data_IF_840703594865
#
_entry.id   IF_840703594865
#
_cell.length_a   1.000
_cell.length_b   1.000
_cell.length_c   1.000
_cell.angle_alpha   90.00
_cell.angle_beta   90.00
_cell.angle_gamma   90.00
#
_symmetry.space_group_name_H-M   'P 1'
#
loop_
_entity.id
_entity.type
_entity.pdbx_description
1 polymer ?
#
# COMPACT_ATOMS: atom_id res chain seq x y z
N UNK A 1 45.95 -14.12 75.03
CA UNK A 1 45.63 -12.85 74.50
C UNK A 1 45.79 -12.72 73.08
N UNK A 2 44.47 -12.60 72.52
CA UNK A 2 44.97 -12.97 70.59
C UNK A 2 43.67 -12.06 70.17
N UNK A 3 44.85 -10.90 70.04
CA UNK A 3 43.84 -9.50 69.54
C UNK A 3 43.38 -10.23 67.82
N UNK A 4 42.00 -10.07 67.69
CA UNK A 4 41.88 -10.39 66.40
C UNK A 4 41.52 -8.76 65.29
N UNK A 5 42.04 -8.38 64.62
CA UNK A 5 41.28 -7.31 63.90
C UNK A 5 40.67 -7.53 62.52
N UNK A 6 39.83 -6.90 62.79
CA UNK A 6 38.70 -7.19 61.38
C UNK A 6 38.71 -6.06 60.72
N UNK A 7 39.27 -6.80 59.57
CA UNK A 7 39.51 -5.43 58.29
C UNK A 7 38.00 -5.37 57.36
N UNK A 8 37.20 -4.54 57.91
CA UNK A 8 36.26 -3.62 56.68
C UNK A 8 36.18 -3.40 55.84
N UNK A 9 36.22 -4.35 54.66
CA UNK A 9 36.37 -3.70 53.39
C UNK A 9 35.59 -3.21 52.58
N UNK A 10 35.30 -1.64 52.99
CA UNK A 10 33.98 -1.09 52.32
C UNK A 10 33.48 -1.50 50.54
N UNK A 11 33.26 -2.11 49.91
CA UNK A 11 32.85 -2.11 48.54
C UNK A 11 32.15 -0.81 48.32
N UNK A 12 32.42 0.34 47.95
CA UNK A 12 31.96 1.43 47.01
C UNK A 12 31.44 0.58 45.83
N UNK A 13 30.52 0.17 45.34
CA UNK A 13 29.77 0.14 44.50
C UNK A 13 29.10 1.67 43.67
N UNK A 14 29.98 1.75 43.18
CA UNK A 14 29.87 3.30 41.94
C UNK A 14 29.10 2.05 40.94
N UNK A 15 27.91 3.13 40.88
CA UNK A 15 26.76 2.51 39.96
C UNK A 15 27.19 3.86 39.02
N UNK A 16 27.55 3.42 38.01
CA UNK A 16 28.11 4.36 36.56
C UNK A 16 26.73 3.60 35.95
N UNK A 17 25.43 4.54 36.33
CA UNK A 17 24.98 4.80 34.91
C UNK A 17 24.92 5.13 33.69
N UNK A 18 25.29 4.35 32.86
CA UNK A 18 25.93 4.92 31.70
C UNK A 18 24.73 4.76 30.61
N UNK A 19 24.23 6.14 31.27
CA UNK A 19 22.75 7.26 30.33
C UNK A 19 23.61 7.24 28.68
N UNK A 20 23.45 5.93 28.12
CA UNK A 20 23.75 6.37 26.73
C UNK A 20 22.65 6.78 25.81
N UNK A 21 23.13 8.12 26.23
CA UNK A 21 22.32 9.38 25.83
C UNK A 21 22.21 8.81 23.78
N UNK A 22 20.77 7.97 24.02
CA UNK A 22 20.79 7.76 22.33
C UNK A 22 20.81 8.61 21.27
N UNK A 23 21.09 8.79 20.41
CA UNK A 23 21.39 10.08 19.40
C UNK A 23 20.32 10.06 19.15
N UNK A 24 20.23 11.38 18.41
CA UNK A 24 18.79 11.72 17.90
C UNK A 24 19.26 10.88 16.53
N UNK A 25 18.49 10.04 15.44
CA UNK A 25 18.39 9.08 14.52
C UNK A 25 17.46 8.97 13.40
N UNK A 26 17.73 8.62 12.29
CA UNK A 26 16.65 8.66 11.51
C UNK A 26 16.30 6.67 11.03
N UNK A 27 14.84 6.77 11.89
CA UNK A 27 14.24 5.08 11.85
C UNK A 27 14.03 4.73 10.63
N UNK A 28 13.24 5.27 10.16
CA UNK A 28 12.58 4.84 8.19
C UNK A 28 12.35 5.75 7.51
N UNK A 29 12.81 5.80 6.54
CA UNK A 29 12.70 6.87 5.32
C UNK A 29 13.92 7.97 5.14
N UNK A 30 13.68 9.00 4.42
CA UNK A 30 12.65 9.62 3.76
C UNK A 30 12.10 9.17 2.63
N UNK A 31 10.94 8.89 2.37
CA UNK A 31 10.80 9.01 1.08
C UNK A 31 9.32 9.58 0.38
N UNK A 32 9.23 10.18 -0.27
CA UNK A 32 7.79 11.20 -1.08
C UNK A 32 6.70 10.42 -1.37
N UNK A 33 5.88 10.84 -1.29
CA UNK A 33 4.20 10.40 -1.59
C UNK A 33 3.26 10.97 -1.64
N UNK A 34 2.13 10.86 -2.16
CA UNK A 34 0.67 11.89 -3.10
C UNK A 34 1.72 13.12 -3.67
N UNK A 35 2.73 12.90 -4.45
CA UNK A 35 3.09 13.31 -5.34
C UNK A 35 2.50 14.11 -6.37
N UNK A 36 2.04 15.29 -6.77
CA UNK A 36 0.91 16.19 -7.61
C UNK A 36 1.69 17.29 -8.44
N UNK A 37 1.08 18.17 -8.76
CA UNK A 37 1.60 19.09 -9.94
C UNK A 37 2.27 20.41 -9.11
N UNK A 38 1.85 20.71 -7.76
CA UNK A 38 2.22 21.72 -7.19
C UNK A 38 2.78 21.18 -5.51
N UNK A 39 2.45 20.33 -5.53
CA UNK A 39 2.89 19.61 -4.07
C UNK A 39 2.88 18.31 -4.00
N UNK A 40 4.07 17.85 -3.00
CA UNK A 40 4.38 16.57 -2.64
C UNK A 40 4.36 16.57 -0.73
N UNK A 41 4.38 14.84 -0.41
CA UNK A 41 4.47 14.59 1.02
C UNK A 41 5.78 14.45 1.03
N UNK A 42 6.80 14.64 2.09
CA UNK A 42 7.77 13.71 2.57
C UNK A 42 7.24 13.01 3.81
N UNK A 43 7.67 11.57 3.68
CA UNK A 43 7.27 10.97 5.19
C UNK A 43 9.01 10.81 5.53
N UNK A 44 8.99 10.67 6.85
CA UNK A 44 9.97 9.68 7.87
C UNK A 44 9.32 9.52 8.95
N UNK A 45 9.86 8.35 10.00
CA UNK A 45 10.15 8.25 11.13
C UNK A 45 11.47 8.31 11.60
N UNK A 46 11.39 9.27 13.06
CA UNK A 46 12.79 9.80 13.71
C UNK A 46 12.63 9.19 15.49
N UNK A 47 13.80 8.79 15.73
CA UNK A 47 13.60 8.68 17.01
C UNK A 47 12.85 9.53 18.19
N UNK A 48 12.54 9.19 19.40
CA UNK A 48 12.02 10.20 20.63
C UNK A 48 13.03 11.27 20.77
N UNK A 49 14.30 10.93 20.72
CA UNK A 49 15.45 11.96 20.90
C UNK A 49 15.32 13.12 19.87
N UNK A 50 14.86 13.09 18.55
CA UNK A 50 14.56 14.14 17.82
C UNK A 50 13.93 15.23 18.26
N UNK A 51 14.49 17.02 18.59
CA UNK A 51 13.77 18.17 18.84
C UNK A 51 12.99 18.39 17.76
N UNK A 52 13.37 18.62 16.42
CA UNK A 52 12.92 19.24 15.46
C UNK A 52 13.40 18.50 14.07
N UNK A 53 12.45 18.95 12.81
CA UNK A 53 12.65 18.16 12.20
C UNK A 53 11.98 18.85 11.02
N UNK A 54 12.80 18.59 9.61
CA UNK A 54 12.59 19.84 8.76
C UNK A 54 13.51 18.86 7.49
N UNK A 55 12.63 19.35 6.25
CA UNK A 55 12.89 18.86 4.56
C UNK A 55 13.37 20.32 4.23
N UNK A 56 14.63 20.08 3.41
CA UNK A 56 15.47 21.11 2.71
C UNK A 56 14.91 20.52 1.39
N UNK A 57 14.86 21.21 0.11
CA UNK A 57 14.64 20.73 -1.28
C UNK A 57 14.79 22.26 -2.22
N UNK A 58 15.07 21.50 -3.23
CA UNK A 58 15.68 22.23 -4.66
C UNK A 58 14.90 21.62 -6.10
N UNK A 59 14.60 22.53 -6.87
CA UNK A 59 14.44 21.91 -8.10
C UNK A 59 16.41 21.37 -8.95
N UNK A 60 16.14 20.42 -9.29
CA UNK A 60 17.66 19.89 -9.97
C UNK A 60 17.88 20.62 -10.77
N UNK A 61 17.01 21.35 -11.97
CA UNK A 61 17.56 22.45 -12.87
C UNK A 61 17.82 23.99 -12.06
N UNK A 62 17.75 24.42 -10.98
CA UNK A 62 18.45 25.61 -10.20
C UNK A 62 19.14 24.93 -8.83
N UNK A 63 19.67 24.76 -8.27
CA UNK A 63 19.89 23.76 -7.00
C UNK A 63 20.17 25.74 -6.04
N UNK A 64 20.08 26.56 -6.47
CA UNK A 64 20.24 27.88 -6.21
C UNK A 64 18.36 28.22 -5.24
N UNK A 65 17.77 27.76 -5.97
CA UNK A 65 16.78 27.65 -5.10
C UNK A 65 16.06 27.03 -4.09
N UNK A 66 16.94 26.51 -3.28
CA UNK A 66 16.86 26.06 -1.84
C UNK A 66 15.42 26.69 -1.19
N UNK A 67 15.00 25.74 -0.68
CA UNK A 67 13.80 26.00 0.19
C UNK A 67 13.77 24.76 1.53
N UNK A 68 12.64 25.29 2.96
CA UNK A 68 13.19 24.63 4.28
C UNK A 68 12.09 24.61 4.54
N UNK A 69 11.48 23.43 4.89
CA UNK A 69 9.66 23.49 5.30
C UNK A 69 9.78 22.59 6.62
N UNK A 70 9.55 23.34 8.19
CA UNK A 70 9.82 22.44 9.69
C UNK A 70 8.71 21.81 9.39
N UNK A 71 8.79 20.71 9.86
CA UNK A 71 7.66 19.70 10.55
C UNK A 71 6.87 20.44 11.72
N UNK A 72 5.33 20.46 11.30
CA UNK A 72 4.63 20.54 12.20
C UNK A 72 3.77 19.37 13.41
N UNK A 73 4.37 18.16 12.68
CA UNK A 73 4.28 17.17 14.24
C UNK A 73 4.49 17.16 15.40
N UNK A 74 3.94 17.21 16.21
CA UNK A 74 4.41 17.41 17.92
C UNK A 74 5.08 15.30 17.89
N UNK A 75 6.14 15.60 18.11
CA UNK A 75 7.16 14.47 18.56
C UNK A 75 6.80 13.85 19.73
N UNK A 76 6.41 12.56 19.83
CA UNK A 76 5.95 11.76 20.99
C UNK A 76 7.18 10.77 21.72
N UNK A 77 6.69 10.34 22.18
CA UNK A 77 7.64 9.50 23.43
C UNK A 77 8.06 8.08 22.77
N UNK A 78 7.53 6.89 21.98
CA UNK A 78 8.05 6.13 21.66
C UNK A 78 8.05 5.87 20.20
N UNK A 79 7.19 6.53 19.40
CA UNK A 79 7.50 6.38 17.61
C UNK A 79 6.69 7.63 17.13
N UNK A 80 7.86 8.02 16.36
CA UNK A 80 7.69 9.30 15.57
C UNK A 80 7.52 9.57 13.92
N UNK A 81 6.22 8.95 13.71
CA UNK A 81 6.03 8.88 11.79
C UNK A 81 5.73 10.54 11.54
N UNK A 82 6.16 11.22 10.63
CA UNK A 82 6.45 12.59 10.81
C UNK A 82 5.89 12.86 8.88
N UNK A 83 4.99 13.48 9.32
CA UNK A 83 4.95 13.97 7.20
C UNK A 83 4.67 15.49 7.34
N UNK A 84 5.46 15.94 5.85
CA UNK A 84 6.13 17.27 5.81
C UNK A 84 5.58 17.68 4.81
N UNK A 85 4.72 18.43 4.45
CA UNK A 85 4.07 18.85 3.24
C UNK A 85 5.27 20.15 2.29
N UNK A 86 5.48 19.62 1.18
CA UNK A 86 6.13 20.55 0.39
C UNK A 86 5.15 21.49 -0.69
N UNK A 87 4.68 22.63 -0.34
CA UNK A 87 3.92 23.23 -1.50
C UNK A 87 4.14 24.50 -2.16
N UNK A 88 3.44 25.09 -3.46
CA UNK A 88 4.06 25.77 -4.49
C UNK A 88 5.56 25.30 -5.20
N UNK A 89 5.40 23.91 -5.80
CA UNK A 89 6.21 23.15 -6.49
C UNK A 89 5.51 23.20 -8.00
N UNK A 90 6.71 23.57 -8.97
CA UNK A 90 6.69 23.34 -10.41
C UNK A 90 6.04 22.07 -10.78
N UNK A 91 5.21 21.87 -11.93
CA UNK A 91 4.86 20.94 -12.55
C UNK A 91 6.35 20.45 -13.38
N UNK A 92 5.99 19.12 -13.83
CA UNK A 92 6.87 18.36 -14.37
C UNK A 92 8.59 18.94 -14.23
N UNK A 93 8.92 19.29 -12.73
CA UNK A 93 10.03 19.08 -12.54
C UNK A 93 10.48 18.24 -11.21
N UNK A 94 11.87 18.22 -11.23
CA UNK A 94 12.72 16.95 -10.48
C UNK A 94 13.06 17.74 -8.91
N UNK A 95 12.83 17.72 -7.80
CA UNK A 95 13.63 17.67 -6.78
C UNK A 95 14.42 16.98 -6.14
N UNK A 96 15.15 17.40 -5.16
CA UNK A 96 16.08 17.02 -4.99
C UNK A 96 15.67 17.35 -3.38
N UNK A 97 15.79 16.52 -2.51
CA UNK A 97 15.53 16.79 -0.74
C UNK A 97 16.36 16.16 -0.03
N UNK A 98 16.25 16.61 1.13
CA UNK A 98 16.74 16.18 2.40
C UNK A 98 16.36 16.28 3.62
N UNK A 99 16.17 15.36 4.47
CA UNK A 99 15.78 15.64 5.90
C UNK A 99 17.02 16.35 6.41
N UNK A 100 16.36 17.14 7.54
CA UNK A 100 17.37 17.59 8.99
C UNK A 100 16.78 17.37 10.02
N UNK A 101 17.49 16.91 11.05
CA UNK A 101 17.33 16.85 12.18
C UNK A 101 17.98 17.07 13.66
N UNK A 102 17.54 18.32 14.03
CA UNK A 102 18.10 18.86 15.43
C UNK A 102 19.07 20.04 14.32
N UNK A 103 18.89 20.31 13.63
CA UNK A 103 19.57 20.85 12.44
C UNK A 103 20.51 20.77 11.55
N UNK A 104 20.46 19.33 11.17
CA UNK A 104 22.05 18.55 11.40
C UNK A 104 21.54 17.59 9.70
N UNK A 105 21.94 17.67 8.82
CA UNK A 105 21.36 16.70 7.89
C UNK A 105 21.25 15.26 8.38
N UNK A 106 20.26 14.45 8.08
CA UNK A 106 20.19 12.97 8.11
C UNK A 106 20.88 12.19 7.24
N UNK A 107 21.73 11.42 7.54
CA UNK A 107 22.70 10.63 6.84
C UNK A 107 21.40 9.41 5.94
N UNK A 108 21.29 9.38 4.74
CA UNK A 108 20.61 8.32 4.20
C UNK A 108 21.99 7.57 3.23
N UNK A 109 21.64 6.13 2.59
CA UNK A 109 22.57 5.57 1.83
C UNK A 109 21.95 5.74 0.35
N UNK A 110 20.95 6.81 -0.09
CA UNK A 110 20.22 5.88 -1.05
C UNK A 110 19.81 7.55 -1.64
N UNK A 111 19.32 8.27 -2.92
CA UNK A 111 19.53 9.34 -3.02
C UNK A 111 17.81 9.59 -2.66
N UNK A 112 17.46 10.18 -2.54
CA UNK A 112 16.27 11.30 -2.30
C UNK A 112 15.54 12.10 -2.89
N UNK A 113 14.77 12.08 -4.29
CA UNK A 113 14.36 12.76 -4.97
C UNK A 113 12.59 12.62 -5.76
N UNK A 114 11.95 13.55 -6.39
CA UNK A 114 10.74 12.75 -6.56
C UNK A 114 10.56 14.10 -8.06
N UNK A 115 9.83 13.26 -8.91
CA UNK A 115 9.32 14.60 -10.08
C UNK A 115 7.80 14.83 -9.69
N UNK A 116 7.27 16.16 -9.64
CA UNK A 116 6.35 16.51 -9.80
C UNK A 116 5.18 16.06 -11.14
N UNK A 117 3.85 15.89 -10.79
CA UNK A 117 3.40 15.07 -12.23
C UNK A 117 3.71 16.27 -13.64
N UNK A 118 3.15 15.64 -14.40
CA UNK A 118 2.94 16.72 -16.09
C UNK A 118 1.75 17.31 -16.38
N UNK A 119 1.79 18.86 -16.72
CA UNK A 119 0.09 19.55 -16.78
C UNK A 119 -0.03 19.09 -18.44
N UNK A 120 -0.78 17.76 -18.58
CA UNK A 120 -0.13 17.67 -19.86
C UNK A 120 -1.99 17.87 -20.44
N UNK A 121 -3.10 17.97 -19.83
CA UNK A 121 -4.84 18.37 -20.19
C UNK A 121 -4.77 19.17 -21.28
N UNK A 122 -5.61 18.87 -21.58
CA UNK A 122 -5.73 20.10 -22.87
C UNK A 122 -4.31 20.47 -23.58
N UNK A 123 -3.36 19.92 -23.27
CA UNK A 123 -2.12 20.64 -23.58
C UNK A 123 -1.30 19.65 -25.10
N UNK A 124 -1.35 18.69 -24.67
CA UNK A 124 -0.47 17.68 -25.49
C UNK A 124 -0.82 15.83 -24.82
N UNK A 125 -0.61 15.10 -25.63
CA UNK A 125 -1.37 13.07 -25.49
C UNK A 125 -1.12 13.36 -23.96
N UNK A 126 -2.12 12.74 -23.69
CA UNK A 126 -1.67 11.57 -22.29
C UNK A 126 -0.08 10.85 -21.87
N UNK A 127 0.73 11.10 -21.34
CA UNK A 127 2.02 10.56 -20.98
C UNK A 127 1.77 9.39 -20.70
N UNK A 128 2.80 8.61 -21.76
CA UNK A 128 2.88 6.74 -21.18
C UNK A 128 3.54 6.97 -19.41
N UNK A 129 3.06 5.79 -19.03
CA UNK A 129 4.19 5.81 -17.88
C UNK A 129 4.09 4.15 -17.05
N UNK A 130 4.96 4.34 -16.44
CA UNK A 130 4.57 2.43 -15.48
C UNK A 130 4.51 3.03 -14.22
N UNK A 131 3.54 2.03 -13.33
CA UNK A 131 3.78 1.99 -11.72
C UNK A 131 4.25 0.45 -11.56
N UNK A 132 4.54 0.27 -10.13
CA UNK A 132 4.61 -0.97 -9.85
C UNK A 132 3.73 -1.39 -8.36
N UNK A 133 2.83 -2.63 -8.55
CA UNK A 133 1.93 -3.07 -7.63
C UNK A 133 2.29 -4.47 -7.06
N UNK A 134 1.67 -4.58 -5.76
CA UNK A 134 1.46 -5.90 -5.11
C UNK A 134 0.96 -5.66 -3.59
N UNK A 135 1.26 -7.19 -3.30
CA UNK A 135 0.87 -7.15 -1.63
C UNK A 135 2.11 -7.98 -0.72
N UNK A 136 1.58 -8.50 -0.01
CA UNK A 136 2.04 -9.45 1.18
C UNK A 136 3.41 -9.32 1.39
N UNK A 137 3.73 -8.37 1.95
CA UNK A 137 4.95 -8.01 3.04
C UNK A 137 5.59 -8.56 4.03
N UNK A 138 5.47 -9.71 4.37
CA UNK A 138 6.40 -10.44 5.52
C UNK A 138 7.74 -10.86 5.50
N UNK A 139 8.24 -9.81 6.67
CA UNK A 139 9.22 -10.16 7.68
C UNK A 139 9.43 -10.98 8.57
N UNK A 140 10.48 -11.71 8.78
CA UNK A 140 10.76 -12.57 9.78
C UNK A 140 11.01 -11.82 10.94
N UNK A 141 10.39 -12.61 12.21
CA UNK A 141 11.04 -11.97 13.21
C UNK A 141 10.62 -13.25 14.26
N UNK A 142 11.65 -14.50 14.33
CA UNK A 142 11.94 -15.71 14.86
C UNK A 142 11.15 -16.01 16.18
N UNK A 143 11.40 -14.53 16.88
CA UNK A 143 10.80 -14.74 18.35
C UNK A 143 9.28 -14.68 18.40
N UNK A 144 8.87 -14.02 17.75
CA UNK A 144 7.18 -13.83 17.81
C UNK A 144 6.46 -14.71 16.46
N UNK A 145 7.69 -15.05 15.68
CA UNK A 145 6.53 -15.77 14.12
C UNK A 145 6.20 -17.31 15.30
N UNK A 146 5.50 -17.63 14.51
CA UNK A 146 5.27 -19.12 14.56
C UNK A 146 6.00 -20.01 14.27
N UNK A 147 6.21 -21.32 15.33
CA UNK A 147 7.19 -22.16 14.91
C UNK A 147 7.03 -23.29 13.56
N UNK A 148 8.55 -23.41 13.15
CA UNK A 148 8.41 -23.75 12.12
C UNK A 148 9.33 -23.43 10.99
N UNK A 149 8.99 -23.64 10.06
CA UNK A 149 9.80 -23.37 8.76
C UNK A 149 9.39 -22.06 8.73
N UNK A 150 10.23 -21.07 8.39
CA UNK A 150 10.04 -19.40 8.00
C UNK A 150 9.19 -19.50 7.26
N UNK A 151 7.95 -18.01 7.64
CA UNK A 151 6.59 -18.45 6.55
C UNK A 151 7.14 -16.91 5.37
N UNK A 152 7.79 -16.25 6.13
CA UNK A 152 8.49 -15.16 4.98
C UNK A 152 9.63 -15.89 4.01
N UNK A 153 9.74 -15.28 2.50
CA UNK A 153 10.49 -15.29 1.73
C UNK A 153 12.02 -14.56 1.41
N UNK A 154 12.39 -14.49 0.61
CA UNK A 154 13.56 -14.14 -0.19
C UNK A 154 13.18 -12.24 -0.19
N UNK A 155 13.81 -11.29 0.55
CA UNK A 155 13.03 -10.08 0.65
C UNK A 155 14.18 -9.39 -0.55
N UNK A 156 15.08 -9.84 -1.16
CA UNK A 156 16.09 -9.37 -2.13
C UNK A 156 14.89 -8.76 -3.62
N UNK A 157 13.52 -9.54 -3.51
CA UNK A 157 12.82 -8.75 -4.45
C UNK A 157 12.38 -7.09 -3.97
N UNK A 158 12.50 -6.64 -3.28
CA UNK A 158 12.53 -5.28 -2.89
C UNK A 158 13.72 -4.42 -3.37
N UNK A 159 14.88 -5.00 -3.63
CA UNK A 159 15.93 -4.52 -4.88
C UNK A 159 15.70 -4.63 -6.16
N UNK A 160 15.27 -5.45 -5.98
CA UNK A 160 14.86 -5.72 -7.83
C UNK A 160 13.52 -4.30 -8.23
N UNK A 161 12.91 -4.74 -6.79
CA UNK A 161 11.82 -3.42 -7.53
C UNK A 161 12.30 -1.71 -7.15
N UNK A 162 13.30 -1.34 -6.50
CA UNK A 162 13.80 -0.23 -6.29
C UNK A 162 15.08 0.04 -7.55
N UNK A 163 15.24 -1.27 -8.41
CA UNK A 163 15.98 -1.06 -9.58
C UNK A 163 15.27 -0.85 -10.93
N UNK A 164 14.12 -1.25 -10.69
CA UNK A 164 13.11 -1.23 -11.66
C UNK A 164 12.17 -0.02 -11.72
N UNK A 165 12.59 1.22 -13.00
CA UNK A 165 12.34 2.41 -12.49
C UNK A 165 10.73 2.32 -12.58
N UNK A 166 9.83 3.23 -12.21
CA UNK A 166 8.46 3.28 -12.17
C UNK A 166 7.84 4.69 -11.51
N UNK A 167 6.52 5.12 -11.97
CA UNK A 167 6.19 6.31 -11.56
C UNK A 167 5.62 6.82 -10.01
N UNK A 168 5.37 5.40 -9.73
CA UNK A 168 5.05 5.10 -8.30
C UNK A 168 4.75 3.92 -8.13
N UNK A 169 4.48 3.48 -6.89
CA UNK A 169 4.23 2.13 -6.22
C UNK A 169 2.53 2.00 -5.41
N UNK A 170 2.21 1.15 -5.51
CA UNK A 170 0.75 1.25 -4.88
C UNK A 170 0.60 -0.30 -3.85
N UNK A 171 1.19 -0.08 -3.12
CA UNK A 171 0.50 -1.24 -1.88
C UNK A 171 -0.59 -1.45 -1.85
N UNK A 172 -1.04 -2.94 -1.98
CA UNK A 172 -2.61 -3.58 -2.00
C UNK A 172 -3.00 -4.20 -1.22
N UNK A 173 -2.26 -3.92 -0.12
CA UNK A 173 -2.67 -4.48 1.14
C UNK A 173 -1.22 -5.81 1.81
N UNK A 174 -1.78 -5.94 3.43
CA UNK A 174 -0.40 -6.45 4.04
C UNK A 174 0.79 -6.13 3.87
N UNK A 175 0.81 -4.74 4.39
CA UNK A 175 1.98 -3.60 3.76
C UNK A 175 2.95 -4.30 5.29
N UNK A 176 2.64 -4.81 6.56
CA UNK A 176 3.03 -5.45 7.26
C UNK A 176 2.06 -6.52 8.19
N UNK A 177 3.21 -7.52 9.14
CA UNK A 177 1.56 -8.20 9.41
C UNK A 177 2.11 -8.22 10.53
N UNK A 178 0.78 -8.16 11.60
CA UNK A 178 0.85 -8.30 13.06
C UNK A 178 0.32 -9.77 13.37
N UNK A 179 1.11 -9.87 14.80
CA UNK A 179 1.41 -11.32 15.11
C UNK A 179 0.53 -10.79 15.97
N UNK A 180 0.20 -12.46 17.00
CA UNK A 180 -0.57 -12.59 18.43
C UNK A 180 -0.01 -11.78 19.66
N UNK A 181 1.03 -11.19 19.78
CA UNK A 181 1.73 -10.31 20.45
C UNK A 181 1.62 -9.08 20.23
N UNK A 182 1.04 -8.29 18.89
CA UNK A 182 0.58 -7.27 18.53
C UNK A 182 -0.75 -6.43 18.54
N UNK A 183 -1.50 -7.08 17.97
CA UNK A 183 -2.80 -6.70 17.46
C UNK A 183 -4.15 -6.87 18.85
N UNK A 184 -3.56 -7.54 20.05
CA UNK A 184 -3.85 -7.45 21.08
C UNK A 184 -4.28 -5.66 21.81
N UNK A 185 -2.96 -4.77 21.48
CA UNK A 185 -2.68 -3.70 22.32
C UNK A 185 -2.22 -2.29 20.80
N UNK A 186 -2.54 -1.32 21.16
CA UNK A 186 -2.42 -0.20 20.49
C UNK A 186 -1.05 -0.20 20.17
N UNK A 187 0.20 -0.16 21.06
CA UNK A 187 1.23 -0.33 21.71
C UNK A 187 1.40 -1.41 19.90
N UNK A 188 1.27 -2.18 20.42
CA UNK A 188 1.93 -3.64 19.85
C UNK A 188 1.77 -3.29 18.08
N UNK A 189 0.43 -3.24 17.52
CA UNK A 189 -0.18 -2.03 16.26
C UNK A 189 1.05 -1.53 16.00
N UNK A 190 1.42 -0.19 16.34
CA UNK A 190 2.35 0.92 15.99
C UNK A 190 3.51 0.39 15.72
N UNK A 191 4.18 -0.65 16.95
CA UNK A 191 5.54 -1.21 16.69
C UNK A 191 5.63 -2.41 15.88
N UNK A 192 4.55 -2.85 15.10
CA UNK A 192 4.53 -3.82 14.08
C UNK A 192 4.83 -3.30 12.88
N UNK A 193 4.38 -1.40 13.10
CA UNK A 193 4.42 -0.95 11.38
C UNK A 193 5.67 -0.52 11.24
N UNK A 194 6.11 -0.01 12.45
CA UNK A 194 7.40 0.63 12.71
C UNK A 194 8.55 -0.05 12.77
N UNK A 195 8.55 -1.21 12.95
CA UNK A 195 9.43 -2.35 12.50
C UNK A 195 9.63 -2.95 11.50
N UNK A 196 8.22 -2.64 10.54
CA UNK A 196 8.16 -3.47 9.29
C UNK A 196 8.60 -2.96 8.35
N UNK A 197 8.07 -1.40 8.26
CA UNK A 197 8.75 -0.15 7.71
C UNK A 197 10.18 0.21 8.00
N UNK A 198 10.36 0.14 9.35
CA UNK A 198 12.19 0.27 9.28
C UNK A 198 12.96 -0.29 8.87
N UNK A 199 12.81 -1.85 8.22
CA UNK A 199 13.65 -3.03 7.12
C UNK A 199 14.52 -1.84 6.55
N UNK A 200 16.15 -2.40 6.75
CA UNK A 200 17.02 -1.68 5.93
C UNK A 200 16.67 -1.99 4.40
N UNK A 201 16.05 -3.22 3.99
CA UNK A 201 15.87 -3.25 2.61
C UNK A 201 15.11 -3.17 1.91
N UNK A 202 13.76 -2.36 2.77
CA UNK A 202 12.60 -1.27 2.28
C UNK A 202 13.11 -0.09 1.82
N UNK A 203 13.68 0.32 2.50
CA UNK A 203 14.69 2.02 3.00
C UNK A 203 14.48 2.40 1.24
N UNK A 204 15.34 1.67 -0.20
CA UNK A 204 15.88 2.25 -1.23
C UNK A 204 14.64 2.40 -1.99
N UNK A 205 13.56 1.20 -1.67
CA UNK A 205 12.26 0.93 -2.90
C UNK A 205 11.64 2.05 -2.33
N UNK A 206 11.29 2.10 -0.66
CA UNK A 206 10.77 3.34 -0.71
C UNK A 206 10.95 4.93 -1.22
N UNK A 207 12.39 5.14 -1.14
CA UNK A 207 12.62 6.86 -1.48
C UNK A 207 13.17 6.00 -3.09
N UNK A 208 12.83 5.34 -3.78
CA UNK A 208 12.86 5.85 -4.96
C UNK A 208 11.82 6.23 -5.76
N UNK A 209 10.61 6.10 -5.22
CA UNK A 209 9.34 6.25 -6.15
C UNK A 209 8.49 7.13 -5.37
N UNK A 210 7.22 7.36 -5.57
CA UNK A 210 6.42 8.15 -4.70
C UNK A 210 5.28 6.48 -4.33
N UNK A 211 4.92 6.48 -2.78
CA UNK A 211 4.12 5.38 -2.73
C UNK A 211 2.67 5.55 -2.07
N UNK A 212 1.78 4.88 -2.78
CA UNK A 212 0.54 4.78 -2.44
C UNK A 212 0.25 3.67 -1.62
N UNK A 213 -0.51 3.10 -1.11
CA UNK A 213 -0.88 2.03 -0.33
C UNK A 213 -2.80 2.14 0.22
N UNK A 214 -3.32 0.35 -0.34
CA UNK A 214 -4.17 0.25 0.65
C UNK A 214 -3.96 -0.30 2.02
N UNK A 215 -4.80 -0.94 2.89
CA UNK A 215 -4.70 -2.33 3.73
C UNK A 215 -5.60 -3.47 3.33
N UNK A 216 -4.85 -4.41 4.10
CA UNK A 216 -5.90 -5.71 3.94
C UNK A 216 -6.13 -6.44 5.72
N UNK A 217 -6.13 -7.30 6.20
CA UNK A 217 -6.18 -8.13 7.81
C UNK A 217 -5.19 -7.97 8.42
N UNK A 218 -3.91 -8.13 7.82
CA UNK A 218 -2.75 -8.33 8.50
C UNK A 218 -1.95 -6.78 8.56
N UNK A 219 -2.35 -5.30 8.04
CA UNK A 219 -2.25 -4.41 8.55
C UNK A 219 -3.08 -4.31 9.56
N UNK A 220 -4.90 -4.46 9.00
CA UNK A 220 -5.54 -4.06 10.15
C UNK A 220 -5.64 -4.81 11.76
N UNK A 221 -5.59 -5.36 11.62
CA UNK A 221 -5.17 -6.56 13.40
C UNK A 221 -5.11 -8.34 12.73
N UNK A 222 -5.90 -9.10 13.35
CA UNK A 222 -5.75 -10.41 13.56
C UNK A 222 -6.62 -10.49 11.99
N UNK A 223 -5.78 -11.72 11.88
CA UNK A 223 -6.35 -12.79 10.44
C UNK A 223 -7.88 -12.84 10.08
N UNK A 224 -8.38 -12.23 9.13
CA UNK A 224 -9.56 -11.71 8.46
C UNK A 224 -10.58 -10.58 9.69
N UNK A 225 -9.63 -9.88 10.41
CA UNK A 225 -10.65 -8.80 11.15
C UNK A 225 -11.57 -7.79 10.18
N UNK A 226 -12.37 -7.91 10.83
CA UNK A 226 -13.48 -6.73 10.21
C UNK A 226 -13.93 -5.81 11.00
N UNK A 227 -15.03 -5.66 11.21
CA UNK A 227 -15.96 -4.88 11.77
C UNK A 227 -15.76 -4.30 13.51
N UNK A 228 -15.62 -5.40 13.94
CA UNK A 228 -15.61 -5.67 15.05
C UNK A 228 -14.84 -5.91 15.80
N UNK A 229 -13.58 -5.73 15.25
CA UNK A 229 -12.12 -5.35 15.61
C UNK A 229 -11.89 -4.25 16.56
N UNK A 230 -11.82 -4.35 17.84
CA UNK A 230 -11.59 -3.59 18.87
C UNK A 230 -11.03 -1.93 18.65
N UNK A 231 -9.38 -2.34 18.30
CA UNK A 231 -8.26 -1.50 18.03
C UNK A 231 -8.44 -1.05 16.01
N UNK A 232 -9.66 -0.89 15.87
CA UNK A 232 -9.70 -0.76 14.06
C UNK A 232 -9.74 1.02 14.06
N UNK A 233 -9.76 1.63 15.15
CA UNK A 233 -9.21 3.09 15.02
C UNK A 233 -7.95 3.40 15.39
N UNK A 234 -7.13 2.72 16.14
CA UNK A 234 -5.30 2.93 16.40
C UNK A 234 -5.24 2.19 14.84
N UNK A 235 -6.01 0.95 14.28
CA UNK A 235 -5.10 0.31 12.98
C UNK A 235 -5.32 1.83 12.00
N UNK A 236 -6.79 2.34 11.92
CA UNK A 236 -6.35 3.43 11.15
C UNK A 236 -5.76 4.42 11.32
N UNK A 237 -5.51 4.63 12.39
CA UNK A 237 -4.77 6.02 12.90
C UNK A 237 -3.13 5.82 12.40
N UNK A 238 -3.10 4.28 12.97
CA UNK A 238 -1.64 4.08 12.35
C UNK A 238 -1.40 4.25 10.88
N UNK A 239 -2.10 3.34 9.93
CA UNK A 239 -2.22 3.57 8.56
C UNK A 239 -1.81 4.57 7.93
N UNK A 240 -3.00 5.58 8.46
CA UNK A 240 -3.10 7.13 8.01
C UNK A 240 -1.45 7.68 8.37
N UNK A 241 -0.53 7.14 9.60
CA UNK A 241 0.23 8.44 9.98
C UNK A 241 1.61 7.68 9.14
N UNK A 242 1.21 5.79 8.35
CA UNK A 242 2.64 5.01 7.73
C UNK A 242 2.18 4.87 6.32
N UNK A 243 1.25 5.60 5.97
CA UNK A 243 1.35 5.91 4.72
C UNK A 243 1.10 7.67 3.89
N UNK A 244 0.86 7.68 2.65
CA UNK A 244 0.71 8.71 2.42
C UNK A 244 0.09 9.12 1.33
N UNK A 245 -1.19 8.57 1.48
CA UNK A 245 -2.48 8.46 0.82
C UNK A 245 -2.87 10.08 0.43
N UNK A 246 -3.14 10.78 -0.54
CA UNK A 246 -3.84 12.15 -0.19
C UNK A 246 -4.84 12.60 0.62
N UNK A 247 -5.66 11.49 0.68
CA UNK A 247 -7.17 11.38 2.05
C UNK A 247 -6.94 10.16 2.23
N UNK A 248 -7.66 9.83 3.84
CA UNK A 248 -8.24 8.69 4.38
C UNK A 248 -9.61 8.48 5.29
N UNK A 249 -10.03 8.49 4.03
CA UNK A 249 -11.94 8.16 4.32
C UNK A 249 -12.54 9.11 4.20
N UNK A 250 -13.64 9.28 5.08
CA UNK A 250 -14.65 10.28 5.25
C UNK A 250 -15.23 10.31 6.81
N UNK A 251 -15.52 11.61 7.20
CA UNK A 251 -15.84 11.60 8.95
C UNK A 251 -14.89 11.18 9.58
N UNK A 252 -13.31 10.38 9.51
CA UNK A 252 -12.77 10.14 10.42
C UNK A 252 -12.85 8.68 10.07
N UNK A 253 -13.25 8.16 9.45
CA UNK A 253 -14.32 6.54 9.50
C UNK A 253 -13.40 5.74 7.76
N UNK A 254 -12.53 4.61 7.99
CA UNK A 254 -12.36 4.20 6.66
C UNK A 254 -10.81 5.00 6.16
N UNK A 255 -10.04 3.91 4.78
CA UNK A 255 -8.95 4.75 4.52
C UNK A 255 -9.22 4.60 2.77
N UNK A 256 -10.21 4.69 2.67
CA UNK A 256 -10.41 5.36 1.35
C UNK A 256 -9.70 6.26 0.34
N UNK A 257 -9.86 6.35 -0.43
CA UNK A 257 -8.91 7.35 -1.22
C UNK A 257 -8.80 7.14 -2.37
N UNK A 258 -8.52 8.26 -3.43
CA UNK A 258 -8.48 8.11 -5.15
C UNK A 258 -7.25 9.24 -5.68
N UNK A 259 -6.43 8.87 -6.12
CA UNK A 259 -5.55 9.97 -7.20
C UNK A 259 -5.40 9.50 -8.51
N UNK A 260 -5.15 10.45 -9.01
CA UNK A 260 -4.83 10.14 -11.08
C UNK A 260 -3.36 10.41 -11.02
N UNK A 261 -3.06 9.50 -12.60
CA UNK A 261 -2.08 9.44 -12.84
C UNK A 261 -2.27 9.62 -14.49
N UNK A 262 -2.02 10.26 -15.41
CA UNK A 262 -1.89 10.72 -16.48
C UNK A 262 -3.34 10.38 -16.70
N UNK A 263 -3.98 9.69 -17.25
CA UNK A 263 -5.22 9.30 -18.04
C UNK A 263 -5.87 7.99 -16.91
N UNK A 264 -4.93 7.62 -16.28
CA UNK A 264 -5.86 7.02 -15.15
C UNK A 264 -6.49 6.63 -13.96
N UNK A 265 -7.12 6.94 -13.53
CA UNK A 265 -8.01 7.04 -11.91
C UNK A 265 -7.55 5.87 -11.09
N UNK A 266 -6.68 6.32 -9.75
CA UNK A 266 -6.83 4.31 -8.96
C UNK A 266 -7.92 5.13 -7.69
N UNK A 267 -8.72 4.35 -7.39
CA UNK A 267 -9.76 4.16 -6.26
C UNK A 267 -9.09 2.95 -5.40
N UNK A 268 -8.54 3.61 -4.27
CA UNK A 268 -7.83 2.81 -3.35
C UNK A 268 -9.11 2.80 -2.68
N UNK A 269 -9.35 1.42 -2.36
CA UNK A 269 -10.20 1.13 -1.33
C UNK A 269 -9.85 0.19 0.05
N UNK A 270 -11.04 0.95 0.79
CA UNK A 270 -10.87 0.26 2.50
C UNK A 270 -11.77 -1.25 2.36
N UNK A 271 -11.33 -2.34 2.40
CA UNK A 271 -12.13 -3.74 2.41
C UNK A 271 -12.05 -4.49 4.03
N UNK A 272 -11.99 -3.53 5.10
CA UNK A 272 -11.75 -4.02 6.32
C UNK A 272 -12.50 -3.53 7.36
N UNK A 273 -12.08 -1.94 7.27
CA UNK A 273 -13.14 -1.19 8.72
C UNK A 273 -14.45 -1.14 8.61
N UNK A 274 -15.27 -1.38 7.67
CA UNK A 274 -16.21 -1.22 6.99
C UNK A 274 -17.66 -3.02 7.11
N UNK A 275 -15.98 -3.94 6.89
CA UNK A 275 -16.60 -5.27 6.90
C UNK A 275 -17.23 -6.26 7.47
N UNK A 276 -18.14 -6.30 7.43
CA UNK A 276 -18.97 -7.32 8.31
C UNK A 276 -18.40 -9.07 8.27
N UNK A 277 -18.18 -9.81 9.38
CA UNK A 277 -17.79 -10.54 9.50
C UNK A 277 -18.02 -11.84 8.55
N UNK A 278 -17.03 -12.46 8.37
CA UNK A 278 -17.25 -13.47 6.98
C UNK A 278 -18.59 -14.67 6.87
N UNK A 279 -18.30 -15.40 8.61
CA UNK A 279 -19.44 -16.12 8.56
C UNK A 279 -20.70 -15.73 8.76
N UNK A 280 -20.89 -14.33 8.63
CA UNK A 280 -22.68 -13.64 8.60
C UNK A 280 -22.95 -13.91 7.53
N UNK A 281 -24.21 -14.79 7.62
CA UNK A 281 -24.87 -15.16 6.27
C UNK A 281 -25.26 -14.11 5.25
N UNK A 282 -24.93 -14.87 4.31
CA UNK A 282 -24.35 -14.17 2.91
C UNK A 282 -26.09 -13.82 2.40
N UNK A 283 -27.04 -13.99 2.64
CA UNK A 283 -28.23 -14.12 2.06
C UNK A 283 -29.39 -14.39 3.06
N UNK A 284 -30.52 -13.88 3.18
CA UNK A 284 -31.45 -14.31 4.14
C UNK A 284 -33.14 -13.90 2.78
N UNK A 285 -33.91 -15.41 2.88
CA UNK A 285 -35.14 -15.46 2.82
C UNK A 285 -34.82 -15.76 1.04
N UNK A 286 -33.27 -16.51 0.76
CA UNK A 286 -33.24 -16.49 -0.53
C UNK A 286 -32.61 -15.03 -1.45
N UNK A 287 -32.69 -14.17 -0.55
CA UNK A 287 -31.88 -13.04 -1.50
C UNK A 287 -31.01 -12.63 -0.28
N UNK A 288 -29.59 -11.75 -1.45
CA UNK A 288 -28.29 -11.50 -0.78
C UNK A 288 -28.79 -10.18 0.30
N UNK A 289 -28.38 -10.75 1.21
CA UNK A 289 -28.18 -9.65 2.75
C UNK A 289 -27.56 -8.46 2.29
N UNK A 290 -28.32 -7.03 2.54
CA UNK A 290 -28.05 -6.28 2.56
C UNK A 290 -27.02 -5.18 4.45
N UNK A 291 -27.47 -6.46 5.59
CA UNK A 291 -26.79 -6.66 6.59
C UNK A 291 -25.15 -6.60 6.42
N UNK A 292 -24.94 -7.92 5.80
CA UNK A 292 -23.43 -8.15 5.34
C UNK A 292 -22.59 -7.40 4.07
N UNK A 293 -21.89 -6.48 4.64
CA UNK A 293 -21.03 -5.31 4.18
C UNK A 293 -19.54 -6.02 4.02
N UNK A 294 -18.96 -5.31 2.61
CA UNK A 294 -17.60 -5.29 2.18
C UNK A 294 -17.29 -4.17 2.40
N UNK A 295 -17.70 -2.99 1.59
CA UNK A 295 -17.31 -1.76 1.93
C UNK A 295 -18.22 -1.00 2.74
N UNK A 296 -18.95 -1.14 2.78
CA UNK A 296 -20.40 -0.02 3.71
C UNK A 296 -20.70 0.47 2.74
N UNK A 297 -22.09 0.95 3.26
CA UNK A 297 -23.08 1.93 2.39
C UNK A 297 -22.00 3.36 2.03
N UNK A 298 -21.47 3.44 3.17
CA UNK A 298 -20.79 5.28 2.30
C UNK A 298 -19.49 5.16 1.53
N UNK A 299 -18.68 4.18 1.93
CA UNK A 299 -17.59 3.78 0.73
C UNK A 299 -18.08 4.06 -0.78
N UNK A 300 -19.27 2.59 -0.45
CA UNK A 300 -20.05 2.49 -1.48
C UNK A 300 -20.71 3.38 -2.45
N UNK A 301 -21.19 4.42 -1.95
CA UNK A 301 -21.53 5.86 -2.35
C UNK A 301 -20.46 7.19 -2.88
N UNK A 302 -19.33 6.64 -2.16
CA UNK A 302 -18.19 7.30 -2.50
C UNK A 302 -17.65 6.73 -3.66
N UNK A 303 -17.60 5.47 -4.02
CA UNK A 303 -17.24 5.00 -5.23
C UNK A 303 -17.71 5.06 -6.46
N UNK A 304 -19.55 5.42 -6.51
CA UNK A 304 -19.91 5.00 -7.28
C UNK A 304 -20.05 5.99 -7.92
N UNK A 305 -20.20 7.02 -6.72
CA UNK A 305 -19.62 9.01 -7.61
C UNK A 305 -18.81 9.02 -7.80
N UNK A 306 -17.81 8.74 -7.85
CA UNK A 306 -16.34 8.64 -8.06
C UNK A 306 -15.88 8.32 -9.27
N UNK A 307 -16.56 7.17 -9.35
CA UNK A 307 -17.02 6.24 -10.84
C UNK A 307 -17.40 6.96 -11.99
N UNK A 308 -18.33 7.66 -11.93
CA UNK A 308 -19.50 8.50 -12.79
C UNK A 308 -19.08 9.75 -13.00
N UNK A 309 -17.87 10.57 -11.96
CA UNK A 309 -16.98 12.18 -11.82
C UNK A 309 -15.83 11.25 -12.90
N UNK A 310 -15.26 10.06 -12.75
CA UNK A 310 -14.06 10.01 -13.59
C UNK A 310 -14.05 10.13 -15.23
N UNK A 311 -13.47 10.82 -15.81
CA UNK A 311 -13.07 10.82 -17.28
C UNK A 311 -11.58 10.02 -17.69
N UNK A 312 -11.43 9.39 -17.26
CA UNK A 312 -10.06 8.59 -17.05
C UNK A 312 -10.25 7.38 -18.40
N UNK A 313 -9.28 6.83 -19.19
CA UNK A 313 -9.03 5.98 -20.28
C UNK A 313 -9.41 4.75 -18.99
N UNK A 314 -8.73 4.30 -17.92
CA UNK A 314 -8.77 3.40 -17.18
C UNK A 314 -9.03 3.98 -15.53
N UNK A 315 -9.48 3.03 -15.14
CA UNK A 315 -10.76 3.21 -13.89
C UNK A 315 -9.99 1.97 -13.04
N UNK A 316 -8.88 2.11 -12.19
CA UNK A 316 -8.33 1.07 -11.35
C UNK A 316 -9.16 0.83 -9.80
N UNK A 317 -9.84 -0.01 -9.44
CA UNK A 317 -10.02 0.13 -8.39
C UNK A 317 -8.95 -0.93 -7.69
N UNK A 318 -8.19 -0.66 -6.36
CA UNK A 318 -7.41 -1.30 -5.91
C UNK A 318 -8.48 -1.88 -4.62
N UNK A 319 -8.31 -3.19 -4.11
CA UNK A 319 -9.19 -4.13 -2.90
C UNK A 319 -7.68 -4.69 -2.51
N UNK A 320 -7.97 -5.20 -1.43
CA UNK A 320 -6.88 -6.00 -0.63
C UNK A 320 -7.37 -6.88 -1.01
N UNK A 321 -8.83 -7.60 -1.19
CA UNK A 321 -8.53 -9.32 -1.53
C UNK A 321 -9.45 -9.40 -2.89
N UNK A 322 -9.32 -10.23 -3.16
CA UNK A 322 -10.40 -10.59 -4.90
C UNK A 322 -11.90 -9.83 -4.86
N UNK A 323 -12.24 -9.43 -6.10
CA UNK A 323 -13.58 -9.05 -6.32
C UNK A 323 -14.56 -9.94 -7.31
N UNK A 324 -13.50 -10.52 -7.99
CA UNK A 324 -14.40 -11.40 -9.06
C UNK A 324 -13.92 -12.69 -9.36
N UNK A 325 -13.35 -13.51 -8.61
CA UNK A 325 -13.00 -15.23 -8.29
C UNK A 325 -14.33 -15.20 -7.97
N UNK A 326 -15.07 -16.41 -9.00
CA UNK A 326 -15.94 -17.14 -8.31
C UNK A 326 -15.69 -18.57 -7.60
N UNK A 327 -14.33 -18.77 -7.49
CA UNK A 327 -14.26 -19.96 -6.84
C UNK A 327 -12.92 -20.09 -5.31
N UNK A 328 -13.21 -18.45 -5.02
CA UNK A 328 -12.70 -18.15 -3.73
C UNK A 328 -13.46 -18.44 -2.80
N UNK A 329 -13.09 -19.52 -2.18
CA UNK A 329 -13.69 -19.53 -0.61
C UNK A 329 -13.65 -18.90 0.36
N UNK A 330 -12.47 -18.25 0.36
CA UNK A 330 -11.31 -17.45 1.68
C UNK A 330 -11.72 -16.30 1.54
N UNK A 331 -11.27 -15.61 1.28
CA UNK A 331 -11.49 -13.69 1.16
C UNK A 331 -12.21 -13.47 -0.28
N UNK A 332 -13.41 -12.86 -0.78
CA UNK A 332 -13.35 -12.18 -1.82
C UNK A 332 -14.60 -11.63 -1.62
N UNK A 333 -14.72 -10.36 -2.73
CA UNK A 333 -16.02 -9.46 -2.44
C UNK A 333 -17.56 -10.26 -2.95
N UNK A 334 -17.00 -11.25 -3.78
CA UNK A 334 -18.42 -11.60 -4.14
C UNK A 334 -18.70 -12.67 -2.87
N UNK A 335 -18.21 -13.31 -2.00
CA UNK A 335 -18.49 -13.76 -0.43
C UNK A 335 -19.92 -12.36 0.15
N UNK A 336 -19.96 -11.65 -0.53
CA UNK A 336 -21.00 -10.27 -0.05
C UNK A 336 -21.62 -10.03 -1.24
N UNK A 337 -22.28 -10.90 -1.49
CA UNK A 337 -23.46 -10.76 -2.27
C UNK A 337 -23.83 -9.43 -3.06
N UNK A 338 -25.06 -9.01 -1.69
CA UNK A 338 -25.51 -7.60 -2.47
C UNK A 338 -24.84 -6.37 -2.49
N UNK A 339 -23.67 -6.21 -2.11
CA UNK A 339 -22.74 -5.40 -2.17
C UNK A 339 -22.03 -5.27 -3.98
N UNK A 340 -21.39 -6.43 -4.00
CA UNK A 340 -21.14 -6.77 -5.41
C UNK A 340 -21.91 -7.07 -6.52
N UNK A 341 -23.32 -7.49 -6.18
CA UNK A 341 -24.16 -7.53 -7.51
C UNK A 341 -24.20 -6.08 -7.13
N UNK A 342 -24.57 -4.87 -6.62
CA UNK A 342 -25.10 -3.86 -6.21
C UNK A 342 -24.07 -2.91 -7.23
N UNK A 343 -22.52 -3.45 -6.94
CA UNK A 343 -21.18 -2.83 -7.73
C UNK A 343 -21.40 -2.76 -9.63
N UNK A 344 -21.26 -4.47 -9.64
CA UNK A 344 -21.60 -4.62 -10.98
C UNK A 344 -22.91 -4.37 -11.72
N UNK A 345 -23.51 -4.51 -11.28
CA UNK A 345 -25.35 -3.77 -11.85
C UNK A 345 -24.90 -2.06 -12.09
N UNK A 346 -24.62 -1.25 -11.00
CA UNK A 346 -24.22 -0.17 -11.28
C UNK A 346 -23.20 0.52 -12.31
N UNK A 347 -22.23 -0.72 -12.46
CA UNK A 347 -21.38 -0.13 -13.36
C UNK A 347 -22.24 -0.08 -15.07
N UNK A 348 -22.52 -1.28 -14.74
CA UNK A 348 -23.56 -2.50 -15.94
C UNK A 348 -24.57 -0.89 -16.70
N UNK A 349 -25.64 -0.28 -15.44
CA UNK A 349 -26.49 0.49 -15.88
C UNK A 349 -26.42 1.55 -16.26
N UNK A 350 -25.01 2.51 -15.14
CA UNK A 350 -24.51 3.38 -15.87
C UNK A 350 -23.57 3.11 -17.45
N UNK A 351 -23.03 2.24 -17.53
CA UNK A 351 -22.31 2.10 -18.75
C UNK A 351 -20.74 2.63 -18.75
N UNK A 352 -20.12 2.59 -17.38
CA UNK A 352 -18.50 2.93 -16.89
C UNK A 352 -17.94 1.78 -17.82
N UNK A 353 -17.26 3.23 -18.54
CA UNK A 353 -16.13 1.69 -19.43
C UNK A 353 -14.62 2.05 -18.52
N UNK A 354 -13.82 1.19 -18.96
CA UNK A 354 -12.55 1.09 -18.27
C UNK A 354 -11.97 1.03 -16.84
N UNK A 355 -12.76 -0.08 -16.65
CA UNK A 355 -12.74 -0.59 -14.85
C UNK A 355 -11.95 -1.66 -15.25
N UNK A 356 -11.04 -1.94 -14.22
CA UNK A 356 -10.40 -2.77 -13.59
C UNK A 356 -10.29 -2.98 -12.31
N UNK A 357 -9.89 -4.08 -11.55
CA UNK A 357 -9.77 -4.31 -10.24
C UNK A 357 -8.25 -4.98 -10.24
N UNK A 358 -7.91 -4.49 -9.05
CA UNK A 358 -6.28 -4.74 -8.58
C UNK A 358 -6.43 -5.25 -7.22
N UNK A 359 -6.35 -6.50 -6.92
CA UNK A 359 -6.24 -6.83 -5.45
C UNK A 359 -5.08 -7.95 -4.91
N UNK A 360 -5.04 -8.06 -4.17
CA UNK A 360 -3.60 -8.71 -3.19
C UNK A 360 -3.86 -10.09 -2.62
N UNK A 361 -3.80 -10.49 -1.23
CA UNK A 361 -4.27 -11.51 -0.25
C UNK A 361 -3.51 -12.76 -1.08
N UNK A 362 -3.64 -13.55 -1.81
CA UNK A 362 -3.85 -14.62 -2.18
C UNK A 362 -2.62 -15.56 -2.51
N UNK A 363 -1.84 -15.03 -2.54
CA UNK A 363 -0.36 -15.35 -2.27
C UNK A 363 0.06 -16.11 -3.06
N UNK A 364 -0.48 -15.94 -4.45
CA UNK A 364 -0.19 -16.52 -5.98
C UNK A 364 -0.88 -14.81 -7.16
N UNK A 365 -0.49 -14.73 -7.73
CA UNK A 365 -0.75 -13.91 -8.92
C UNK A 365 -1.65 -14.73 -10.20
N UNK A 366 -2.65 -14.02 -10.18
CA UNK A 366 -3.58 -14.31 -11.63
C UNK A 366 -4.88 -13.56 -12.23
N UNK A 367 -4.84 -13.39 -13.18
CA UNK A 367 -6.01 -13.00 -13.94
C UNK A 367 -7.42 -13.37 -14.16
N UNK A 368 -8.12 -13.14 -13.27
CA UNK A 368 -9.45 -13.53 -13.32
C UNK A 368 -10.94 -12.56 -14.55
N UNK A 369 -10.98 -13.12 -15.45
CA UNK A 369 -12.13 -12.67 -16.23
C UNK A 369 -13.58 -12.85 -16.22
N UNK A 370 -14.55 -12.19 -15.95
CA UNK A 370 -15.64 -12.23 -15.88
C UNK A 370 -16.11 -11.42 -16.85
N UNK A 371 -16.99 -12.28 -17.73
CA UNK A 371 -17.68 -12.19 -18.95
C UNK A 371 -18.72 -11.46 -18.79
N UNK A 372 -19.75 -10.31 -19.41
CA UNK A 372 -20.90 -9.99 -19.16
C UNK A 372 -21.42 -9.71 -20.67
N UNK A 373 -22.81 -10.53 -20.53
CA UNK A 373 -23.46 -10.71 -21.98
C UNK A 373 -23.54 -9.19 -22.42
N UNK A 374 -23.31 -8.58 -23.66
CA UNK A 374 -23.75 -7.55 -24.11
C UNK A 374 -22.73 -6.27 -23.40
N UNK A 375 -22.14 -6.02 -22.84
CA UNK A 375 -20.76 -5.48 -22.31
C UNK A 375 -19.77 -6.11 -22.06
N UNK A 376 -18.48 -4.80 -21.98
CA UNK A 376 -17.01 -5.63 -22.43
C UNK A 376 -17.12 -6.47 -20.60
N UNK A 377 -15.48 -7.16 -21.06
CA UNK A 377 -15.36 -8.16 -19.50
C UNK A 377 -14.58 -7.27 -18.86
N UNK A 378 -14.92 -7.56 -17.29
CA UNK A 378 -14.25 -7.56 -16.43
C UNK A 378 -12.80 -8.03 -15.80
N UNK A 379 -11.91 -7.60 -15.49
CA UNK A 379 -10.72 -8.39 -14.77
C UNK A 379 -10.21 -7.87 -13.62
N UNK A 380 -9.59 -8.46 -12.74
CA UNK A 380 -9.46 -8.55 -11.33
C UNK A 380 -8.09 -8.65 -11.61
N UNK A 381 -6.87 -8.12 -11.58
CA UNK A 381 -5.42 -8.33 -11.84
C UNK A 381 -4.62 -9.08 -10.30
N UNK A 382 -5.04 -10.10 -9.56
CA UNK A 382 -4.41 -10.42 -8.35
C UNK A 382 -3.00 -10.49 -8.55
N UNK A 383 -1.98 -9.61 -7.68
CA UNK A 383 -0.37 -9.37 -7.29
C UNK A 383 -0.19 -10.19 -6.31
N UNK A 384 0.52 -11.12 -5.97
CA UNK A 384 0.73 -11.44 -5.01
C UNK A 384 1.64 -12.81 -4.59
N UNK A 385 2.88 -12.94 -3.49
CA UNK A 385 3.34 -12.06 -2.04
C UNK A 385 4.12 -11.96 -3.22
N UNK A 386 4.71 -10.31 -2.44
CA UNK A 386 6.19 -9.64 -2.67
C UNK A 386 6.98 -11.28 -1.57
N UNK A 387 7.08 -11.16 -0.34
CA UNK A 387 7.57 -12.12 0.65
C UNK A 387 7.25 -13.02 1.54
N UNK A 388 5.32 -13.04 1.65
CA UNK A 388 5.09 -13.96 2.08
C UNK A 388 5.15 -15.58 1.89
N UNK A 389 4.82 -16.46 2.15
CA UNK A 389 4.72 -17.70 1.80
C UNK A 389 3.74 -17.79 0.70
N UNK A 390 4.38 -18.49 -0.75
CA UNK A 390 3.60 -18.80 -1.34
C UNK A 390 2.77 -19.82 -1.26
N UNK A 391 1.62 -19.67 -1.79
CA UNK A 391 0.13 -20.27 -2.20
C UNK A 391 -0.13 -20.96 -3.33
N UNK A 392 -0.37 -22.04 -3.35
CA UNK A 392 -0.56 -22.77 -4.91
C UNK A 392 -1.88 -23.10 -5.15
N UNK A 393 -2.96 -22.77 -6.32
CA UNK A 393 -3.86 -23.35 -6.75
C UNK A 393 -4.18 -25.06 -6.33
N UNK A 394 -5.51 -25.15 -5.64
CA UNK A 394 -5.92 -26.33 -5.87
C UNK A 394 -6.86 -26.92 -5.87
N UNK A 395 -7.28 -28.04 -6.32
CA UNK A 395 -9.16 -28.47 -6.48
C UNK A 395 -9.53 -27.07 -7.36
N UNK A 396 -10.64 -26.70 -7.28
CA UNK A 396 -11.32 -26.10 -8.49
C UNK A 396 -10.73 -24.82 -8.85
N UNK A 397 -10.08 -24.49 -8.08
CA UNK A 397 -8.98 -23.24 -8.46
C UNK A 397 -8.23 -23.79 -9.18
N UNK A 398 -7.34 -24.74 -8.89
CA UNK A 398 -6.39 -25.29 -9.95
C UNK A 398 -7.07 -25.00 -11.55
N UNK A 399 -8.50 -25.70 -11.75
CA UNK A 399 -9.13 -25.33 -13.14
C UNK A 399 -9.89 -24.24 -13.16
N UNK A 400 -9.51 -23.40 -13.03
CA UNK A 400 -10.26 -22.19 -12.98
C UNK A 400 -10.62 -21.38 -14.05
N UNK A 401 -11.85 -21.32 -15.30
CA UNK A 401 -12.03 -21.15 -16.35
C UNK A 401 -12.23 -19.73 -16.81
N UNK A 402 -11.94 -19.02 -15.46
CA UNK A 402 -12.49 -17.87 -15.55
C UNK A 402 -10.86 -16.81 -15.24
N UNK A 403 -9.63 -17.68 -15.20
CA UNK A 403 -8.75 -17.71 -14.86
C UNK A 403 -7.61 -16.87 -16.81
N UNK A 404 -7.53 -16.58 -16.23
CA UNK A 404 -6.66 -15.80 -18.06
C UNK A 404 -5.72 -17.12 -18.20
N UNK A 405 -5.16 -17.71 -19.31
CA UNK A 405 -4.88 -18.47 -20.00
C UNK A 405 -3.24 -18.20 -19.54
N UNK A 406 -2.50 -18.37 -18.76
CA UNK A 406 -0.63 -17.71 -18.72
C UNK A 406 -0.32 -16.82 -17.80
N UNK A 407 -1.60 -17.14 -16.90
CA UNK A 407 -1.02 -15.61 -15.44
C UNK A 407 -1.01 -15.71 -14.36
N UNK A 408 -1.41 -16.94 -14.21
CA UNK A 408 -1.00 -17.49 -12.80
C UNK A 408 0.34 -17.99 -12.42
N UNK A 409 0.93 -17.18 -11.69
CA UNK A 409 2.28 -17.37 -10.74
C UNK A 409 2.24 -17.65 -9.15
N UNK A 410 2.83 -18.91 -9.34
CA UNK A 410 3.19 -19.34 -7.90
C UNK A 410 4.23 -19.07 -7.39
N UNK A 411 4.61 -17.82 -7.55
CA UNK A 411 6.18 -17.36 -7.40
C UNK A 411 6.03 -16.23 -6.55
N UNK A 412 7.47 -16.13 -5.85
CA UNK A 412 7.30 -14.69 -4.69
C UNK A 412 7.14 -13.45 -6.03
N UNK A 413 6.75 -12.23 -6.26
CA UNK A 413 6.84 -11.66 -7.56
C UNK A 413 6.05 -10.41 -7.52
N UNK A 414 6.05 -9.53 -8.19
CA UNK A 414 5.58 -8.09 -8.44
C UNK A 414 4.87 -8.07 -9.34
N UNK A 415 3.97 -6.96 -9.62
CA UNK A 415 3.53 -6.49 -10.73
C UNK A 415 4.31 -5.27 -11.42
N UNK A 416 4.89 -5.39 -12.48
CA UNK A 416 5.10 -3.75 -13.50
C UNK A 416 3.73 -3.56 -14.61
N UNK A 417 3.17 -2.80 -13.87
CA UNK A 417 2.29 -2.05 -15.53
C UNK A 417 2.71 -1.50 -16.01
N UNK A 418 2.44 -0.94 -17.28
CA UNK A 418 2.54 0.06 -17.93
C UNK A 418 1.17 0.66 -18.79
N UNK A 419 0.99 2.11 -18.91
CA UNK A 419 -0.01 2.23 -20.09
C UNK A 419 0.91 3.13 -20.81
N UNK A 420 0.34 2.35 -22.07
CA UNK A 420 0.62 3.50 -23.67
C UNK A 420 0.29 3.72 -24.69
N UNK A 421 0.32 4.15 -25.75
CA UNK A 421 0.01 4.56 -26.70
C UNK A 421 -0.85 6.08 -26.84
N UNK A 422 -1.65 6.03 -27.99
CA UNK A 422 -2.16 6.94 -28.19
C UNK A 422 -3.75 7.52 -27.87
N UNK A 423 -4.35 8.54 -27.48
CA UNK A 423 -6.10 8.29 -27.63
C UNK A 423 -6.96 7.59 -28.13
N UNK A 424 -7.48 6.74 -27.46
CA UNK A 424 -8.32 5.85 -28.16
C UNK A 424 -8.31 4.88 -28.34
N UNK A 425 -6.83 4.33 -28.46
CA UNK A 425 -5.14 3.17 -29.22
C UNK A 425 -4.60 2.80 -27.19
N UNK A 426 -4.96 3.59 -26.27
CA UNK A 426 -4.26 2.97 -25.20
C UNK A 426 -4.34 1.82 -25.03
N UNK A 427 -3.11 1.10 -23.97
CA UNK A 427 -2.91 -0.48 -24.02
C UNK A 427 -2.24 -0.33 -22.31
N UNK A 428 -2.96 -0.83 -21.58
CA UNK A 428 -2.86 -1.51 -20.48
C UNK A 428 -1.98 -2.81 -20.52
N UNK A 429 -0.80 -3.21 -20.01
CA UNK A 429 0.07 -4.18 -19.85
C UNK A 429 0.52 -4.00 -18.43
N UNK A 430 0.47 -5.71 -18.30
CA UNK A 430 0.68 -6.39 -16.87
C UNK A 430 2.01 -7.20 -17.13
N UNK A 431 2.99 -7.09 -16.58
CA UNK A 431 4.06 -7.88 -15.98
C UNK A 431 4.20 -8.10 -14.65
N UNK A 432 4.48 -9.76 -14.63
CA UNK A 432 4.50 -10.01 -13.42
C UNK A 432 5.94 -10.79 -13.49
N UNK A 433 7.00 -9.97 -12.65
CA UNK A 433 8.05 -9.81 -12.37
C UNK A 433 8.91 -10.53 -10.78
N UNK A 434 9.58 -11.16 -11.08
CA UNK A 434 10.06 -12.76 -9.90
C UNK A 434 11.04 -11.77 -9.46
N UNK A 435 11.88 -12.59 -8.36
CA UNK A 435 13.05 -11.66 -7.29
C UNK A 435 13.99 -11.17 -7.99
N UNK A 436 14.24 -12.04 -9.22
CA UNK A 436 15.51 -11.91 -9.62
C UNK A 436 15.30 -11.31 -11.05
N UNK A 437 13.67 -10.18 -11.17
CA UNK A 437 14.08 -9.47 -11.97
C UNK A 437 13.28 -10.13 -13.54
N UNK A 438 13.12 -11.62 -13.55
CA UNK A 438 12.72 -12.19 -14.57
C UNK A 438 11.40 -12.34 -14.67
N UNK A 439 11.02 -12.70 -15.80
CA UNK A 439 9.16 -12.18 -16.69
C UNK A 439 8.51 -13.16 -16.17
N UNK A 440 7.66 -13.82 -15.03
CA UNK A 440 6.66 -14.88 -15.02
C UNK A 440 5.38 -14.76 -15.47
N UNK A 441 4.94 -13.81 -16.25
CA UNK A 441 3.89 -14.04 -16.74
C UNK A 441 3.46 -12.83 -17.50
N UNK A 442 2.71 -12.39 -18.25
CA UNK A 442 2.22 -11.04 -18.65
C UNK A 442 0.73 -11.09 -19.21
N UNK A 443 0.02 -10.13 -19.05
CA UNK A 443 -1.36 -9.78 -20.21
C UNK A 443 -1.45 -8.45 -20.13
N UNK A 444 -2.57 -8.18 -21.63
CA UNK A 444 -2.61 -6.82 -21.87
C UNK A 444 -3.79 -6.71 -22.52
N UNK A 445 -4.55 -5.64 -21.92
CA UNK A 445 -5.51 -4.88 -22.54
C UNK A 445 -5.87 -4.02 -23.23
N UNK A 446 -6.67 -3.46 -24.26
CA UNK A 446 -6.82 -2.40 -24.65
C UNK A 446 -7.76 -1.55 -25.01
N UNK A 447 -7.75 0.02 -24.61
CA UNK A 447 -8.36 0.63 -24.43
C UNK A 447 -9.93 0.40 -24.97
N UNK A 448 -10.26 -0.13 -26.29
CA UNK A 448 -11.36 -0.07 -26.94
C UNK A 448 -12.08 -1.65 -26.34
N UNK A 449 -11.23 -2.21 -25.83
CA UNK A 449 -11.65 -3.50 -25.30
C UNK A 449 -12.64 -3.59 -23.89
N UNK A 450 -12.36 -2.91 -23.43
CA UNK A 450 -12.82 -1.85 -22.16
C UNK A 450 -14.08 -0.90 -21.89
N UNK A 451 -15.07 -0.61 -23.47
CA UNK A 451 -15.82 0.51 -24.12
C UNK A 451 -17.02 -0.24 -23.54
N UNK A 452 -18.02 0.17 -23.11
CA UNK A 452 -19.58 -0.29 -23.91
C UNK A 452 -19.55 0.53 -24.79
N UNK A 453 -20.08 -0.70 -25.84
CA UNK A 453 -20.61 -0.22 -27.36
C UNK A 453 -21.75 0.57 -26.97
N UNK A 454 -21.56 1.88 -27.22
CA UNK A 454 -23.04 2.24 -27.61
C UNK A 454 -23.71 1.54 -28.88
N UNK A 455 -25.25 1.67 -28.82
CA UNK A 455 -25.78 0.84 -30.12
C UNK A 455 -25.85 1.76 -30.82
#
# INVERSE_FOLDING_TARGET
MHFFKILIAAFLFIQIKVNAQQKPVLISGPWAGNVELRNATIWAEVSPQVKSVAVKFYPVSNPSLKKTVLCKNILGNDFNPVKIELNGLDFNTTYIYSLILDAKPANTSFATKFTTKDLWQYRKPAPDFNFLAGSCAYFNEPVFDRPGKPYGGDSSIFETMANTPASFHVWMGDNWYTREVDFSTAWGLQYRASRDRSHTILQRLMASMPQYAIWDDHDYGPNNAGISYIFKEESRNIFKNYTTNPSYGEEGKGIYSQFSYSDVDFFLTDNRYFRSEPEMADSAEGKPSAGKTYFGAKQMEWLKNALLHSQATFKIIVSGSQVLNPLNKFECMRLYSYEHEHLLHFLSANKISGVLFFSGDRHHSEIIKLERPGLYPLYDVTISPYTAGVSKVRDEEAKNLYRVSGTLVEEQNFGKITVSGKKNERILHVGFIGIKGEKLGEWAVKEKDLKTNNP
#
